data_IF_188469407400
#
_entry.id   IF_188469407400
#
_cell.length_a   1.000
_cell.length_b   1.000
_cell.length_c   1.000
_cell.angle_alpha   90.00
_cell.angle_beta   90.00
_cell.angle_gamma   90.00
#
_symmetry.space_group_name_H-M   'P 1'
#
loop_
_entity.id
_entity.type
_entity.pdbx_description
1 polymer ?
#
# COMPACT_ATOMS: atom_id res chain seq x y z
N UNK A 1 10.39 7.86 4.67
CA UNK A 1 8.89 7.98 3.82
C UNK A 1 8.97 6.61 3.15
N UNK A 2 7.94 6.01 2.79
CA UNK A 2 7.94 4.94 2.27
C UNK A 2 7.64 5.14 0.81
N UNK A 3 8.44 4.71 -0.36
CA UNK A 3 8.11 5.42 -1.80
C UNK A 3 7.73 3.50 -2.90
N UNK A 4 6.53 3.45 -3.07
CA UNK A 4 6.29 1.97 -3.89
C UNK A 4 6.53 2.92 -5.72
N UNK A 5 7.11 2.23 -6.07
CA UNK A 5 7.44 2.46 -8.16
C UNK A 5 7.04 1.33 -8.23
N UNK A 6 6.01 1.74 -9.44
CA UNK A 6 5.80 0.71 -10.13
C UNK A 6 5.93 0.53 -11.35
N UNK A 7 6.59 0.20 -12.58
CA UNK A 7 6.38 0.09 -14.32
C UNK A 7 5.53 -0.68 -14.95
N UNK A 8 4.81 -0.48 -15.79
CA UNK A 8 3.90 -1.15 -16.96
C UNK A 8 4.88 -1.30 -17.96
N UNK A 9 5.25 -2.15 -18.74
CA UNK A 9 5.74 -1.84 -20.28
C UNK A 9 4.78 -2.67 -21.11
N UNK A 10 4.74 -2.35 -22.65
CA UNK A 10 3.94 -2.13 -23.53
C UNK A 10 2.27 -2.53 -23.34
N UNK A 11 1.65 -1.20 -22.22
CA UNK A 11 0.57 -1.70 -21.86
C UNK A 11 0.24 -2.68 -21.24
N UNK A 12 1.26 -2.89 -20.29
CA UNK A 12 0.97 -3.82 -19.05
C UNK A 12 1.07 -5.09 -19.68
N UNK A 13 1.85 -5.83 -20.76
CA UNK A 13 1.98 -6.86 -21.02
C UNK A 13 3.41 -7.47 -20.17
N UNK A 14 4.35 -6.75 -19.21
CA UNK A 14 4.95 -6.50 -17.89
C UNK A 14 4.75 -5.48 -17.05
N UNK A 15 5.14 -6.01 -15.71
CA UNK A 15 5.27 -5.56 -14.77
C UNK A 15 6.03 -5.86 -14.20
N UNK A 16 6.55 -4.46 -13.21
CA UNK A 16 7.95 -4.58 -11.96
C UNK A 16 6.87 -3.83 -10.66
N UNK A 17 7.28 -3.98 -9.65
CA UNK A 17 6.60 -3.35 -8.58
C UNK A 17 8.29 -3.35 -7.22
N UNK A 18 8.22 -2.17 -7.41
CA UNK A 18 9.48 -2.16 -6.01
C UNK A 18 8.98 -0.96 -4.90
N UNK A 19 9.19 -1.54 -3.99
CA UNK A 19 9.45 -0.56 -2.48
C UNK A 19 10.26 -0.77 -1.83
N UNK A 20 10.41 0.57 -0.40
CA UNK A 20 11.32 0.46 0.32
C UNK A 20 10.83 -0.52 1.34
N UNK A 21 12.11 -1.39 1.81
CA UNK A 21 12.09 -2.42 3.18
C UNK A 21 12.86 -1.48 4.19
N UNK A 22 12.79 -0.47 4.45
CA UNK A 22 13.48 0.51 5.44
C UNK A 22 12.09 1.08 6.68
N UNK A 23 12.05 0.24 7.76
CA UNK A 23 11.21 0.57 8.64
C UNK A 23 12.00 1.49 10.14
N UNK A 24 11.73 3.13 10.33
CA UNK A 24 12.37 2.99 11.53
C UNK A 24 11.33 3.63 12.78
N UNK A 25 11.55 3.17 13.88
CA UNK A 25 10.91 3.63 15.48
C UNK A 25 11.90 3.89 16.27
N UNK A 26 10.86 5.43 16.28
CA UNK A 26 11.20 6.15 17.60
C UNK A 26 10.94 5.90 18.73
N UNK A 27 11.29 5.41 19.80
CA UNK A 27 10.39 5.17 21.04
C UNK A 27 10.81 6.06 22.14
N UNK A 28 10.24 6.87 22.49
CA UNK A 28 10.44 7.29 23.55
C UNK A 28 11.35 8.67 23.62
N UNK A 29 11.57 9.93 24.65
CA UNK A 29 12.25 11.31 24.85
C UNK A 29 13.62 11.16 24.53
N UNK A 30 14.16 9.42 24.40
CA UNK A 30 15.36 9.27 23.90
C UNK A 30 15.91 9.33 23.25
N UNK A 31 17.28 9.70 22.34
CA UNK A 31 17.15 10.42 20.63
C UNK A 31 18.32 8.59 20.51
N UNK A 32 18.63 7.91 21.71
CA UNK A 32 19.28 6.76 21.41
C UNK A 32 18.24 5.32 20.72
N UNK A 33 17.13 5.70 21.09
CA UNK A 33 16.00 4.42 20.88
C UNK A 33 15.83 4.39 18.78
N UNK A 34 16.74 4.60 18.18
CA UNK A 34 16.57 4.38 16.81
C UNK A 34 16.83 2.49 16.32
N UNK A 35 15.41 1.97 15.99
CA UNK A 35 15.67 0.76 15.50
C UNK A 35 15.37 0.78 14.07
N UNK A 36 15.99 0.42 13.36
CA UNK A 36 16.02 -0.12 11.92
C UNK A 36 15.50 -1.87 11.98
N UNK A 37 14.11 -1.77 11.27
CA UNK A 37 14.10 -2.78 10.90
C UNK A 37 14.30 -3.23 8.95
N UNK A 38 15.54 -3.86 9.20
CA UNK A 38 15.80 -3.97 7.96
C UNK A 38 15.06 -4.75 7.07
N UNK A 39 14.36 -5.75 7.58
CA UNK A 39 13.51 -6.69 7.19
C UNK A 39 12.00 -6.65 7.34
N UNK A 40 11.73 -5.40 7.44
CA UNK A 40 10.51 -5.10 7.05
C UNK A 40 9.65 -5.10 5.46
N UNK A 41 9.35 -5.84 5.40
CA UNK A 41 9.28 -6.19 4.13
C UNK A 41 7.59 -5.50 3.89
N UNK A 42 7.49 -4.17 3.20
CA UNK A 42 5.98 -3.71 2.71
C UNK A 42 5.09 -4.52 1.78
N UNK A 43 5.89 -4.83 0.77
CA UNK A 43 5.13 -5.56 -0.34
C UNK A 43 5.77 -7.33 -0.18
N UNK A 44 4.41 -7.88 -0.05
CA UNK A 44 4.29 -9.31 0.52
C UNK A 44 3.10 -10.04 -0.57
N UNK A 45 3.65 -11.24 -0.10
CA UNK A 45 2.42 -12.37 -1.31
C UNK A 45 1.96 -12.98 -0.02
N UNK A 46 0.62 -13.06 -0.24
CA UNK A 46 -0.60 -13.56 0.70
C UNK A 46 -0.98 -14.50 0.67
N UNK A 47 -1.08 -15.22 1.30
CA UNK A 47 -1.75 -16.85 1.56
C UNK A 47 -3.50 -16.75 0.29
N UNK A 48 -4.00 -16.05 -0.04
CA UNK A 48 -4.93 -15.83 -1.00
C UNK A 48 -4.80 -15.81 -2.07
N UNK A 49 -3.33 -15.96 -2.65
CA UNK A 49 -2.57 -16.28 -3.95
C UNK A 49 -2.64 -14.68 -4.70
N UNK A 50 -2.54 -13.74 -3.74
CA UNK A 50 -1.99 -11.82 -4.62
C UNK A 50 -1.13 -11.35 -3.47
N UNK A 51 0.04 -10.43 -4.22
CA UNK A 51 0.61 -9.92 -3.48
C UNK A 51 0.39 -8.20 -3.39
N UNK A 52 0.58 -7.76 -2.29
CA UNK A 52 0.17 -6.68 -2.12
C UNK A 52 1.30 -5.29 -1.29
N UNK A 53 1.31 -4.05 -1.66
CA UNK A 53 2.05 -3.45 -1.31
C UNK A 53 0.98 -2.71 0.22
N UNK A 54 1.52 -2.93 1.64
CA UNK A 54 0.86 -2.02 2.15
C UNK A 54 1.67 -1.26 2.99
N UNK A 55 1.66 0.38 3.30
CA UNK A 55 2.44 1.13 4.26
C UNK A 55 1.44 2.23 4.66
N UNK A 56 1.98 2.93 5.61
CA UNK A 56 1.64 3.92 6.77
C UNK A 56 2.09 3.70 7.99
N UNK A 57 1.49 4.22 9.27
CA UNK A 57 1.26 3.58 9.94
C UNK A 57 1.28 2.54 10.31
N UNK A 58 2.61 2.22 11.25
CA UNK A 58 3.10 0.06 11.14
C UNK A 58 1.89 -0.43 11.51
N UNK A 59 1.68 0.08 13.15
CA UNK A 59 0.64 -0.30 13.69
C UNK A 59 -0.93 -0.75 12.60
N UNK A 60 -1.06 -0.11 11.90
CA UNK A 60 -2.03 -0.21 11.03
C UNK A 60 -1.82 -1.41 9.89
N UNK A 61 -0.09 -0.64 9.25
CA UNK A 61 -0.29 -1.38 8.21
C UNK A 61 0.05 -3.19 8.47
N UNK A 62 0.82 -3.62 9.68
CA UNK A 62 1.01 -4.56 10.13
C UNK A 62 0.18 -5.45 10.73
N UNK A 63 -1.23 -5.12 11.15
CA UNK A 63 -2.59 -5.09 11.41
C UNK A 63 -3.23 -5.80 10.40
N UNK A 64 -3.57 -4.92 9.39
CA UNK A 64 -3.84 -5.17 7.75
C UNK A 64 -2.94 -6.25 7.30
N UNK A 65 -2.04 -6.35 7.42
CA UNK A 65 -1.60 -7.57 6.56
C UNK A 65 -0.94 -9.08 7.56
N UNK A 66 -1.78 -8.95 8.63
CA UNK A 66 -1.52 -10.13 9.63
C UNK A 66 -2.60 -10.86 9.28
N UNK A 67 -3.73 -9.92 9.54
CA UNK A 67 -5.23 -10.57 8.84
C UNK A 67 -5.38 -11.24 7.31
N UNK A 68 -4.95 -10.38 6.44
CA UNK A 68 -5.04 -10.72 5.35
C UNK A 68 -3.97 -11.90 5.17
N UNK A 69 -2.84 -12.58 5.55
CA UNK A 69 -1.75 -13.97 5.74
C UNK A 69 -2.82 -14.48 5.87
N UNK A 70 -3.53 -14.31 7.32
CA UNK A 70 -3.93 -15.86 8.21
C UNK A 70 -5.58 -15.85 7.13
N UNK A 71 -6.05 -14.89 6.45
CA UNK A 71 -7.61 -15.21 5.85
C UNK A 71 -7.31 -15.48 4.43
N UNK A 72 -6.34 -15.09 4.16
CA UNK A 72 -6.06 -15.34 2.85
C UNK A 72 -7.32 -14.51 1.46
N UNK A 73 -7.80 -13.66 2.41
CA UNK A 73 -8.91 -12.73 1.68
C UNK A 73 -8.21 -11.94 0.43
N UNK A 74 -8.84 -12.56 -0.09
CA UNK A 74 -8.68 -11.46 -1.68
C UNK A 74 -9.44 -10.92 -2.92
N UNK A 75 -10.85 -10.32 -1.79
CA UNK A 75 -11.52 -9.96 -2.75
C UNK A 75 -11.57 -8.07 -2.03
N UNK A 76 -11.03 -7.47 -3.40
CA UNK A 76 -10.58 -5.92 -3.06
C UNK A 76 -11.61 -5.37 -2.36
N UNK A 77 -13.04 -5.77 -2.13
CA UNK A 77 -13.78 -4.67 -1.46
C UNK A 77 -13.91 -4.62 -0.25
N UNK A 78 -13.35 -6.45 -0.01
CA UNK A 78 -13.35 -7.07 1.29
C UNK A 78 -12.16 -6.77 2.17
N UNK A 79 -10.94 -6.57 1.11
CA UNK A 79 -9.79 -6.06 1.46
C UNK A 79 -9.62 -4.32 1.52
N UNK A 80 -10.18 -3.88 1.15
CA UNK A 80 -10.70 -2.20 1.47
C UNK A 80 -11.67 -2.10 2.49
N UNK A 81 -13.01 -2.99 3.08
CA UNK A 81 -13.51 -2.56 4.23
C UNK A 81 -12.31 -3.02 5.23
N UNK A 82 -11.95 -4.03 5.70
CA UNK A 82 -11.01 -4.73 6.12
C UNK A 82 -10.43 -3.68 6.77
N UNK A 83 -9.65 -2.92 5.57
CA UNK A 83 -8.58 -1.60 5.98
C UNK A 83 -8.71 -0.49 6.28
N UNK A 84 -10.15 -0.43 6.35
CA UNK A 84 -11.20 1.00 6.84
C UNK A 84 -11.36 0.50 8.29
N UNK A 85 -11.75 -0.34 8.79
CA UNK A 85 -12.32 -0.75 9.65
C UNK A 85 -11.16 -0.92 10.64
N UNK A 86 -9.46 -1.58 10.92
CA UNK A 86 -8.87 -1.23 11.29
C UNK A 86 -7.98 0.19 11.49
N UNK A 87 -8.12 1.02 10.46
CA UNK A 87 -7.94 2.12 10.63
C UNK A 87 -9.23 2.99 10.98
N UNK A 88 -9.93 2.46 11.20
CA UNK A 88 -10.94 3.26 12.25
C UNK A 88 -10.58 3.24 13.46
N UNK A 89 -10.88 1.80 13.99
CA UNK A 89 -10.40 1.46 14.99
C UNK A 89 -9.13 1.79 16.06
N UNK A 90 -7.92 1.96 14.67
CA UNK A 90 -6.66 2.58 15.12
C UNK A 90 -6.95 4.47 15.81
N UNK A 91 -8.12 5.30 14.89
CA UNK A 91 -8.38 6.24 15.32
C UNK A 91 -9.35 6.67 16.70
N UNK A 92 -10.43 5.53 17.28
CA UNK A 92 -10.40 5.42 17.81
C UNK A 92 -9.48 5.49 19.93
N UNK A 93 -8.78 5.20 19.46
CA UNK A 93 -7.66 4.95 20.12
C UNK A 93 -6.74 6.64 20.20
N UNK A 94 -6.55 6.70 19.18
CA UNK A 94 -5.77 7.83 19.18
C UNK A 94 -6.54 9.14 18.08
N UNK A 95 -7.16 9.49 18.67
CA UNK A 95 -8.59 10.48 18.17
C UNK A 95 -7.83 11.81 17.58
N UNK A 96 -6.44 12.14 18.06
CA UNK A 96 -6.03 13.30 17.51
C UNK A 96 -4.99 13.42 16.40
N UNK A 97 -4.60 12.30 15.77
CA UNK A 97 -4.42 11.55 14.39
C UNK A 97 -5.60 11.72 13.46
N UNK A 98 -6.87 11.95 13.54
CA UNK A 98 -8.01 11.81 12.81
C UNK A 98 -7.51 13.25 11.66
N UNK A 99 -7.26 14.12 12.11
CA UNK A 99 -6.72 15.21 10.60
C UNK A 99 -5.38 14.98 10.02
N UNK A 100 -4.80 13.73 10.56
CA UNK A 100 -3.33 13.56 10.07
C UNK A 100 -3.92 12.73 8.90
N UNK A 101 -3.31 13.15 7.81
CA UNK A 101 -3.61 12.13 6.61
C UNK A 101 -2.28 11.32 6.17
N UNK A 102 -1.86 10.87 5.30
CA UNK A 102 -1.35 9.94 4.58
C UNK A 102 -1.11 8.53 6.14
N UNK A 103 -1.90 7.89 6.73
CA UNK A 103 -1.75 7.00 7.63
C UNK A 103 -1.42 5.44 7.11
N UNK A 104 -1.97 5.41 6.22
CA UNK A 104 -2.46 4.16 5.07
C UNK A 104 -2.45 4.27 3.83
N UNK A 105 -2.00 3.38 3.16
CA UNK A 105 -2.03 3.48 1.63
C UNK A 105 -2.11 2.01 1.01
N UNK A 106 -2.93 1.27 0.14
CA UNK A 106 -2.55 0.30 -0.36
C UNK A 106 -2.47 0.06 -1.78
N UNK A 107 -1.51 -0.60 -2.55
CA UNK A 107 -1.43 -1.47 -3.37
C UNK A 107 -1.70 -2.20 -3.82
N UNK A 108 -2.20 -3.29 -5.02
CA UNK A 108 -2.62 -4.28 -5.12
C UNK A 108 -2.67 -4.73 -6.55
N UNK A 109 -1.20 -5.21 -6.85
CA UNK A 109 -0.71 -5.23 -8.70
C UNK A 109 -1.82 -6.52 -9.23
N UNK A 110 -2.43 -6.61 -9.77
CA UNK A 110 -3.18 -7.75 -10.98
C UNK A 110 -3.52 -7.73 -12.10
N UNK A 111 -4.01 -8.45 -12.71
CA UNK A 111 -4.76 -9.00 -13.75
C UNK A 111 -5.82 -8.76 -14.23
N UNK A 112 -5.91 -7.56 -15.23
CA UNK A 112 -7.36 -6.77 -15.26
C UNK A 112 -7.89 -8.45 -16.80
N UNK A 113 -9.37 -7.73 -16.82
CA UNK A 113 -9.89 -8.64 -18.01
C UNK A 113 -10.05 -8.84 -18.90
N UNK A 114 -8.43 -7.81 -19.78
CA UNK A 114 -8.11 -7.93 -21.38
C UNK A 114 -6.53 -8.52 -20.91
N UNK A 115 -6.47 -9.26 -19.85
CA UNK A 115 -4.66 -10.04 -19.37
C UNK A 115 -3.60 -9.19 -19.15
N UNK A 116 -4.11 -7.36 -19.16
CA UNK A 116 -2.96 -6.85 -18.93
C UNK A 116 -2.12 -6.71 -17.40
N UNK A 117 -1.64 -5.88 -16.93
CA UNK A 117 -1.26 -5.86 -15.58
C UNK A 117 -1.27 -4.41 -15.12
N UNK A 118 -2.56 -4.28 -14.47
CA UNK A 118 -2.45 -3.17 -13.69
C UNK A 118 -2.33 -3.32 -12.13
N UNK A 119 -2.65 -2.08 -11.37
CA UNK A 119 -3.38 -1.97 -9.87
C UNK A 119 -4.34 -1.12 -9.38
N UNK A 120 -4.94 -2.02 -8.40
CA UNK A 120 -5.56 -1.30 -7.79
C UNK A 120 -4.93 -0.39 -6.44
N UNK A 121 -5.33 0.57 -6.42
CA UNK A 121 -4.65 1.60 -5.55
C UNK A 121 -6.02 2.17 -4.30
N UNK A 122 -5.85 2.47 -3.12
CA UNK A 122 -6.68 3.17 -2.34
C UNK A 122 -5.97 3.42 -1.22
N UNK A 123 -6.49 4.77 -0.33
CA UNK A 123 -6.06 5.33 0.80
C UNK A 123 -7.05 5.75 1.72
N UNK A 124 -6.46 6.61 2.45
CA UNK A 124 -7.77 7.31 3.63
C UNK A 124 -7.91 8.71 3.27
N UNK A 125 -7.05 8.98 1.94
CA UNK A 125 -7.33 10.58 1.74
C UNK A 125 -8.33 10.48 0.69
N UNK A 126 -8.61 9.66 -0.23
CA UNK A 126 -9.89 9.37 -1.07
C UNK A 126 -10.71 8.49 -0.19
N UNK A 127 -10.69 8.20 1.17
CA UNK A 127 -12.61 7.78 1.85
C UNK A 127 -11.97 6.17 1.55
N UNK A 128 -10.89 5.92 1.23
CA UNK A 128 -10.77 4.40 0.82
C UNK A 128 -11.71 4.11 -0.57
N UNK A 129 -11.69 5.05 -1.51
CA UNK A 129 -12.21 4.74 -2.60
C UNK A 129 -11.11 4.07 -3.64
N UNK A 130 -11.44 2.81 -3.77
CA UNK A 130 -10.55 1.73 -4.99
C UNK A 130 -10.26 2.22 -6.21
N UNK A 131 -9.14 2.85 -7.52
CA UNK A 131 -9.15 3.00 -8.10
C UNK A 131 -8.28 2.76 -9.17
N UNK A 132 -8.59 1.73 -10.30
CA UNK A 132 -7.72 1.13 -10.65
C UNK A 132 -6.76 1.92 -11.74
N UNK A 133 -5.76 1.32 -12.10
CA UNK A 133 -4.77 1.73 -12.86
C UNK A 133 -3.80 1.11 -13.90
N UNK A 134 -3.85 1.13 -15.08
CA UNK A 134 -3.18 0.56 -16.25
C UNK A 134 -2.21 1.42 -16.96
N UNK A 135 -1.53 0.68 -17.85
CA UNK A 135 -1.10 1.48 -18.97
C UNK A 135 -1.73 1.29 -19.97
N UNK A 136 -2.17 2.29 -21.48
CA UNK A 136 -2.83 2.36 -22.19
C UNK A 136 -1.96 1.06 -23.27
N UNK A 137 -2.47 1.07 -24.13
CA UNK A 137 -2.35 0.19 -25.25
C UNK A 137 -1.37 0.64 -26.03
N UNK A 138 -0.06 -0.54 -26.17
CA UNK A 138 1.22 0.43 -26.40
C UNK A 138 2.15 1.29 -25.67
N UNK A 139 1.86 1.25 -24.84
CA UNK A 139 2.73 2.90 -23.86
C UNK A 139 3.25 2.09 -22.85
N UNK A 140 4.88 2.79 -22.18
CA UNK A 140 4.70 2.13 -20.80
C UNK A 140 4.10 3.28 -20.10
N UNK A 141 4.29 2.79 -18.66
CA UNK A 141 3.67 4.13 -17.75
C UNK A 141 4.66 3.90 -16.28
N UNK A 142 4.62 4.82 -15.71
CA UNK A 142 5.80 4.59 -14.44
C UNK A 142 4.76 5.48 -13.50
N UNK A 143 4.61 4.78 -12.43
CA UNK A 143 3.34 5.48 -10.89
C UNK A 143 4.69 5.07 -9.76
N UNK A 144 4.49 6.24 -9.19
CA UNK A 144 5.22 6.20 -7.90
C UNK A 144 4.09 6.98 -6.68
N UNK A 145 4.27 6.02 -5.73
CA UNK A 145 3.17 6.57 -4.13
C UNK A 145 4.24 6.67 -3.15
N UNK A 146 3.69 7.79 -2.76
CA UNK A 146 4.66 7.93 -1.64
C UNK A 146 4.44 9.36 -1.11
N UNK A 147 4.62 9.99 0.57
CA UNK A 147 4.09 11.28 0.78
C UNK A 147 5.57 11.91 0.20
N UNK A 148 4.75 12.96 -0.57
CA UNK A 148 5.61 13.84 -0.92
C UNK A 148 5.96 14.21 -2.29
N UNK A 149 5.07 13.76 -3.25
CA UNK A 149 4.99 14.68 -4.98
C UNK A 149 3.04 14.19 -5.35
N UNK A 150 2.45 15.13 -5.41
CA UNK A 150 1.20 15.11 -6.25
C UNK A 150 1.43 14.43 -7.88
N UNK A 151 0.64 13.59 -7.97
CA UNK A 151 0.61 13.45 -9.41
C UNK A 151 1.44 13.62 -10.26
N UNK A 152 2.60 12.98 -10.44
CA UNK A 152 3.60 13.01 -11.40
C UNK A 152 3.21 12.11 -13.00
N UNK A 153 2.36 11.97 -13.40
CA UNK A 153 2.44 11.71 -15.10
C UNK A 153 3.32 11.98 -16.07
N UNK A 154 4.66 11.26 -16.62
CA UNK A 154 5.24 11.46 -17.20
C UNK A 154 4.95 10.94 -18.81
#
# INVERSE_FOLDING_TARGET
>A
MSVCNIVFLNGGEKAYISADSRVCVIRGSDPERYQLHDDAQKLQFYSGGFAAYISGSMDIADTVSSILQETGENDINKIVNLTKDVYRAYLLKRPYLKDSKYNIQVVIPGINEDGKWGITYFDEVDNFEPVDISAHPGEDLVIGYGKGIGRLTL
#
